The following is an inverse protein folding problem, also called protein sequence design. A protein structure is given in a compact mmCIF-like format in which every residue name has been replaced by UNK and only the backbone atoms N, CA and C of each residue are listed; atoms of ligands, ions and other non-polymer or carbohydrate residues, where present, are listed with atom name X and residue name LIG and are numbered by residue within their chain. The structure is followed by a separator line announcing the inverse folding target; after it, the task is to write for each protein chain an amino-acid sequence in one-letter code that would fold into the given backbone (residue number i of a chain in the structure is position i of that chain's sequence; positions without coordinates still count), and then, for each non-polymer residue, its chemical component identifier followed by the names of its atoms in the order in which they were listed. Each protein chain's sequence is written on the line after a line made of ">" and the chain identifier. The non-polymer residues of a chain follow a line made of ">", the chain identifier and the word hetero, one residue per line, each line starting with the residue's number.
data_IF_333564276532
#
_entry.id   IF_333564276532
#
_cell.length_a   1.000
_cell.length_b   1.000
_cell.length_c   1.000
_cell.angle_alpha   90.00
_cell.angle_beta   90.00
_cell.angle_gamma   90.00
#
_symmetry.space_group_name_H-M   'P 1'
#
loop_
_entity.id
_entity.type
_entity.pdbx_description
1 polymer ?
#
# COMPACT_ATOMS: atom_id res chain seq x y z
N UNK A 1 -25.49 -23.91 12.73
CA UNK A 1 -23.89 -23.44 13.01
C UNK A 1 -24.16 -22.40 13.34
N UNK A 2 -23.98 -22.16 15.13
CA UNK A 2 -24.26 -21.15 15.99
C UNK A 2 -22.98 -20.14 15.80
N UNK A 3 -23.28 -19.01 14.91
CA UNK A 3 -22.22 -17.77 15.03
C UNK A 3 -21.64 -17.67 16.36
N UNK A 4 -20.15 -17.75 16.50
CA UNK A 4 -19.91 -17.21 17.89
C UNK A 4 -18.70 -16.35 17.62
N UNK A 5 -18.90 -15.41 18.04
CA UNK A 5 -17.96 -14.13 17.45
C UNK A 5 -16.96 -14.68 18.18
N UNK A 6 -15.46 -14.07 18.02
CA UNK A 6 -13.99 -14.13 18.52
C UNK A 6 -14.31 -13.29 20.17
N UNK A 7 -13.52 -13.41 21.19
CA UNK A 7 -13.47 -12.51 22.44
C UNK A 7 -13.30 -10.95 21.99
N UNK A 8 -14.35 -10.51 22.63
CA UNK A 8 -14.02 -8.78 22.22
C UNK A 8 -12.55 -8.38 22.89
N UNK A 9 -11.86 -7.50 22.10
CA UNK A 9 -10.65 -6.95 22.54
C UNK A 9 -11.64 -5.56 23.55
N UNK A 10 -11.05 -5.40 24.63
CA UNK A 10 -11.73 -4.56 25.41
C UNK A 10 -10.85 -3.08 24.99
N UNK A 11 -10.13 -3.49 24.19
CA UNK A 11 -9.25 -2.10 24.02
C UNK A 11 -9.36 -1.95 22.19
N UNK A 12 -10.09 -2.39 21.36
CA UNK A 12 -10.50 -2.26 19.92
C UNK A 12 -11.63 -2.76 19.68
N UNK A 13 -12.90 -1.99 19.01
CA UNK A 13 -14.35 -2.39 19.15
C UNK A 13 -14.64 -2.73 17.51
N UNK A 14 -13.20 -2.93 16.40
CA UNK A 14 -13.48 -3.51 14.96
C UNK A 14 -13.62 -5.45 14.96
N UNK A 15 -15.06 -5.87 14.88
CA UNK A 15 -15.13 -7.60 15.15
C UNK A 15 -13.97 -8.01 13.85
N UNK A 16 -13.51 -9.01 14.46
CA UNK A 16 -13.07 -9.97 14.20
C UNK A 16 -13.48 -11.40 13.75
N UNK A 17 -13.71 -11.73 12.04
CA UNK A 17 -14.72 -12.78 11.71
C UNK A 17 -13.70 -14.00 11.09
N UNK A 18 -14.68 -15.30 11.20
CA UNK A 18 -13.86 -16.09 10.55
C UNK A 18 -14.39 -16.14 9.21
N UNK A 19 -13.63 -16.80 7.85
CA UNK A 19 -13.84 -16.63 6.21
C UNK A 19 -14.85 -17.60 6.26
N UNK A 20 -15.36 -18.33 6.59
CA UNK A 20 -16.09 -19.77 7.04
C UNK A 20 -17.74 -19.01 7.40
N UNK A 21 -17.63 -17.56 8.63
CA UNK A 21 -18.67 -17.00 8.71
C UNK A 21 -19.44 -16.17 8.16
N UNK A 22 -18.92 -15.47 6.51
CA UNK A 22 -19.17 -14.90 5.86
C UNK A 22 -19.89 -14.94 4.83
N UNK A 23 -21.09 -15.77 5.18
CA UNK A 23 -21.79 -16.63 4.03
C UNK A 23 -21.91 -16.27 2.64
N UNK A 24 -20.86 -16.98 1.96
CA UNK A 24 -20.90 -17.03 0.81
C UNK A 24 -20.10 -15.90 -0.09
N UNK A 25 -19.53 -14.92 0.50
CA UNK A 25 -18.48 -14.19 -0.15
C UNK A 25 -17.08 -15.18 0.46
N UNK A 26 -16.69 -15.87 -0.02
CA UNK A 26 -15.49 -16.76 -0.15
C UNK A 26 -14.29 -15.77 -1.06
N UNK A 27 -13.50 -15.06 -0.16
CA UNK A 27 -12.74 -14.14 -0.87
C UNK A 27 -12.49 -14.99 -2.15
N UNK A 28 -12.64 -14.49 -3.23
CA UNK A 28 -11.94 -14.76 -4.58
C UNK A 28 -10.14 -14.51 -4.28
N UNK A 29 -9.96 -15.50 -3.76
CA UNK A 29 -8.22 -16.06 -4.00
C UNK A 29 -7.57 -15.65 -5.19
N UNK A 30 -8.19 -16.40 -6.09
CA UNK A 30 -7.55 -16.74 -7.60
C UNK A 30 -7.41 -15.49 -8.24
N UNK A 31 -8.07 -13.79 -7.57
CA UNK A 31 -8.00 -12.91 -8.32
C UNK A 31 -6.94 -11.27 -7.84
N UNK A 32 -6.47 -12.06 -6.52
CA UNK A 32 -5.31 -10.85 -5.84
C UNK A 32 -3.87 -11.65 -6.53
N UNK A 33 -3.52 -10.31 -7.78
CA UNK A 33 -2.15 -11.26 -8.10
C UNK A 33 -0.90 -11.47 -7.09
N UNK A 34 -0.25 -12.15 -7.34
CA UNK A 34 1.08 -12.61 -6.65
C UNK A 34 1.76 -11.70 -5.53
N UNK A 35 1.77 -10.89 -4.68
CA UNK A 35 2.71 -10.06 -4.36
C UNK A 35 4.22 -10.86 -4.21
N UNK A 36 5.50 -10.36 -4.72
CA UNK A 36 6.64 -10.67 -4.84
C UNK A 36 7.56 -10.22 -3.47
N UNK A 37 7.05 -11.07 -2.39
CA UNK A 37 7.66 -10.81 -1.24
C UNK A 37 9.52 -11.07 -0.82
N UNK A 38 9.43 -12.05 -1.50
CA UNK A 38 10.54 -12.87 -1.38
C UNK A 38 11.00 -13.14 0.22
N UNK A 39 10.64 -13.48 0.84
CA UNK A 39 10.97 -14.49 2.15
C UNK A 39 10.73 -16.30 1.86
N UNK A 40 12.33 -16.44 2.68
CA UNK A 40 12.73 -17.58 3.00
C UNK A 40 12.56 -18.77 4.04
N UNK A 41 11.89 -17.90 4.97
CA UNK A 41 12.10 -18.41 6.57
C UNK A 41 10.87 -19.40 7.13
N UNK A 42 11.07 -20.27 8.16
CA UNK A 42 9.81 -20.83 8.60
C UNK A 42 9.02 -20.13 9.01
N UNK A 43 7.88 -19.93 8.51
CA UNK A 43 6.76 -19.14 8.55
C UNK A 43 5.79 -19.72 9.33
N UNK A 44 5.51 -18.73 10.82
CA UNK A 44 5.14 -19.42 12.09
C UNK A 44 3.73 -18.15 12.03
N UNK A 45 2.94 -17.91 11.20
CA UNK A 45 1.59 -16.56 11.64
C UNK A 45 1.22 -16.37 12.91
N UNK A 46 0.70 -15.37 13.60
CA UNK A 46 -0.13 -15.38 14.36
C UNK A 46 -1.48 -15.55 14.13
N UNK A 47 -2.50 -15.96 15.07
CA UNK A 47 -3.62 -15.92 15.05
C UNK A 47 -4.18 -14.49 14.55
N UNK A 48 -5.33 -13.95 13.61
CA UNK A 48 -5.43 -13.05 13.69
C UNK A 48 -5.74 -11.80 14.27
N UNK A 49 -6.36 -12.20 15.57
CA UNK A 49 -6.69 -11.42 16.84
C UNK A 49 -5.48 -11.08 17.46
N UNK A 50 -4.38 -11.72 17.16
CA UNK A 50 -3.25 -11.48 18.19
C UNK A 50 -2.69 -10.31 17.51
N UNK A 51 -2.39 -10.58 16.14
CA UNK A 51 -1.87 -9.69 15.35
C UNK A 51 -2.57 -8.04 15.23
N UNK A 52 -3.63 -8.58 15.39
CA UNK A 52 -4.27 -7.04 15.18
C UNK A 52 -3.90 -6.59 16.41
N UNK A 53 -4.45 -7.08 17.51
CA UNK A 53 -4.18 -6.73 18.53
C UNK A 53 -2.25 -5.60 18.78
N UNK A 54 -1.34 -6.41 18.41
CA UNK A 54 -0.40 -5.44 18.59
C UNK A 54 -0.10 -4.51 17.54
N UNK A 55 -1.03 -5.26 16.68
CA UNK A 55 -0.94 -3.62 15.45
C UNK A 55 -1.34 -2.86 15.94
N UNK A 56 -2.71 -2.53 16.61
CA UNK A 56 -3.39 -1.78 17.59
C UNK A 56 -2.47 -1.11 18.52
N UNK A 57 -1.80 -1.65 19.46
CA UNK A 57 -0.40 -1.01 19.63
C UNK A 57 0.43 -0.09 19.43
N UNK A 58 1.20 -0.62 18.33
CA UNK A 58 1.98 -0.32 17.97
C UNK A 58 1.50 1.26 16.72
N UNK A 59 -0.23 0.90 16.29
CA UNK A 59 -0.40 2.56 15.58
C UNK A 59 -0.94 3.22 16.65
N UNK A 60 -1.35 2.81 18.35
CA UNK A 60 -1.63 3.82 19.63
C UNK A 60 0.08 4.77 19.44
N UNK A 61 0.92 3.77 19.81
CA UNK A 61 2.06 4.36 20.12
C UNK A 61 2.39 5.76 18.84
N UNK A 62 2.76 4.99 17.36
CA UNK A 62 3.39 5.64 16.32
C UNK A 62 2.63 6.77 15.22
N UNK A 63 0.85 6.31 15.76
CA UNK A 63 0.13 7.45 14.53
C UNK A 63 -1.39 7.02 15.08
N UNK A 64 -1.69 7.90 16.30
CA UNK A 64 -3.16 7.14 16.96
C UNK A 64 -4.33 8.09 16.51
N UNK A 65 -3.69 8.63 15.21
CA UNK A 65 -5.20 9.53 14.21
C UNK A 65 -5.59 8.13 13.28
N UNK A 66 -4.93 7.16 12.99
CA UNK A 66 -5.24 6.32 11.85
C UNK A 66 -6.45 5.30 12.92
N UNK A 67 -5.76 4.86 14.45
CA UNK A 67 -7.31 4.90 14.71
C UNK A 67 -8.55 5.24 14.94
N UNK A 68 -8.30 6.24 14.92
CA UNK A 68 -10.20 7.11 14.70
C UNK A 68 -10.51 7.28 13.48
N UNK A 69 -9.79 6.84 12.36
CA UNK A 69 -10.40 6.72 10.97
C UNK A 69 -10.31 5.40 10.65
N UNK A 70 -9.95 4.34 11.54
CA UNK A 70 -10.10 2.67 11.75
C UNK A 70 -11.66 2.75 12.60
N UNK A 71 -11.80 3.13 13.34
CA UNK A 71 -13.00 3.30 14.38
C UNK A 71 -13.93 3.38 13.59
N UNK A 72 -13.80 4.67 12.49
CA UNK A 72 -15.35 5.16 11.52
C UNK A 72 -15.53 4.37 10.53
N UNK A 73 -14.27 3.68 9.04
CA UNK A 73 -14.39 2.87 8.30
C UNK A 73 -14.32 1.79 8.45
N UNK A 74 -13.48 1.07 9.15
CA UNK A 74 -13.24 -0.06 8.95
C UNK A 74 -14.42 -1.29 9.82
N UNK A 75 -15.82 -1.65 9.25
CA UNK A 75 -16.74 -2.70 9.66
C UNK A 75 -16.13 -3.91 10.38
N UNK A 76 -15.40 -4.52 9.78
CA UNK A 76 -14.96 -5.93 10.30
C UNK A 76 -13.38 -6.09 9.98
N UNK A 77 -12.89 -7.37 10.35
CA UNK A 77 -11.58 -7.77 10.09
C UNK A 77 -11.99 -9.17 9.53
N UNK A 78 -11.16 -9.99 8.36
CA UNK A 78 -11.66 -11.28 7.85
C UNK A 78 -10.10 -12.23 7.85
N UNK A 79 -9.96 -13.42 8.95
CA UNK A 79 -9.44 -14.05 8.63
C UNK A 79 -9.22 -14.97 7.69
N UNK A 80 -8.25 -14.70 6.76
CA UNK A 80 -8.13 -15.67 5.27
C UNK A 80 -7.30 -16.72 5.90
N UNK A 81 -6.64 -16.67 7.17
CA UNK A 81 -5.96 -17.78 7.66
C UNK A 81 -4.67 -17.65 6.99
N UNK A 82 -3.74 -18.88 6.24
CA UNK A 82 -2.22 -19.33 5.87
C UNK A 82 -2.72 -19.75 4.46
N UNK A 83 -1.61 -19.29 3.53
CA UNK A 83 -1.83 -19.73 2.17
C UNK A 83 -1.13 -21.22 2.73
N UNK A 84 -1.70 -22.46 2.48
CA UNK A 84 -1.45 -23.72 2.16
C UNK A 84 0.52 -23.82 1.49
N UNK A 85 0.62 -23.39 0.63
CA UNK A 85 1.72 -23.43 0.37
C UNK A 85 3.14 -22.27 0.07
N UNK A 86 2.30 -20.99 0.91
CA UNK A 86 3.35 -19.86 0.59
C UNK A 86 3.05 -18.31 1.58
N UNK A 87 4.42 -18.18 1.64
CA UNK A 87 4.58 -16.80 2.58
C UNK A 87 3.72 -15.39 1.69
N UNK A 88 3.01 -15.35 0.99
CA UNK A 88 2.04 -14.50 0.60
C UNK A 88 1.17 -13.62 2.10
N UNK A 89 1.80 -12.54 1.99
CA UNK A 89 1.23 -11.56 2.80
C UNK A 89 -0.01 -10.61 2.26
N UNK A 90 -1.12 -10.63 2.13
CA UNK A 90 -2.09 -10.41 1.36
C UNK A 90 -3.49 -9.44 2.32
N UNK A 91 -3.30 -8.47 1.32
CA UNK A 91 -4.83 -7.47 2.35
C UNK A 91 -5.68 -6.83 1.14
N UNK A 92 -7.10 -7.33 1.62
CA UNK A 92 -7.78 -6.65 0.59
C UNK A 92 -9.33 -6.20 0.75
N UNK A 93 -9.61 -5.12 0.33
CA UNK A 93 -11.67 -4.87 0.39
C UNK A 93 -11.80 -4.51 -1.12
N UNK A 94 -12.83 -4.90 -0.98
CA UNK A 94 -13.94 -4.95 -1.86
C UNK A 94 -14.91 -3.86 -2.23
N UNK A 95 -15.16 -2.53 -1.58
CA UNK A 95 -15.82 -1.41 -1.85
C UNK A 95 -15.50 -1.14 -0.53
N UNK A 96 -16.49 0.25 -0.67
CA UNK A 96 -16.70 1.32 0.44
C UNK A 96 -17.37 0.33 1.81
N UNK A 97 -17.00 0.40 2.78
CA UNK A 97 -17.63 0.04 4.18
C UNK A 97 -18.15 -1.45 3.59
N UNK A 98 -16.55 -2.26 3.06
CA UNK A 98 -16.99 -3.89 2.99
C UNK A 98 -15.89 -4.19 4.28
N UNK A 99 -15.96 -5.82 4.57
CA UNK A 99 -14.54 -6.05 5.56
C UNK A 99 -13.90 -6.10 4.93
N UNK A 100 -12.38 -6.13 5.58
CA UNK A 100 -10.99 -6.35 5.39
C UNK A 100 -10.92 -7.89 5.50
N UNK A 101 -10.15 -8.14 4.39
CA UNK A 101 -9.78 -9.54 4.31
C UNK A 101 -8.36 -9.44 4.37
N UNK A 102 -8.03 -10.18 5.39
CA UNK A 102 -6.54 -10.35 5.81
C UNK A 102 -5.98 -12.11 6.23
N UNK A 103 -4.94 -12.03 5.46
CA UNK A 103 -4.25 -13.56 5.77
C UNK A 103 -3.22 -13.26 6.92
N UNK A 104 -2.87 -14.38 7.71
CA UNK A 104 -2.27 -14.33 8.83
C UNK A 104 -0.56 -13.84 8.72
N UNK A 105 -0.16 -13.17 9.60
CA UNK A 105 1.09 -12.73 9.60
C UNK A 105 2.28 -12.70 10.95
N UNK A 106 3.54 -12.80 10.58
CA UNK A 106 4.64 -13.25 11.47
C UNK A 106 4.39 -12.34 12.61
N UNK A 107 4.58 -10.88 12.45
CA UNK A 107 4.89 -9.74 13.11
C UNK A 107 3.58 -8.76 12.91
N UNK A 108 3.19 -8.25 14.09
CA UNK A 108 2.19 -7.52 14.20
C UNK A 108 1.84 -5.95 13.49
N UNK A 109 3.22 -5.98 13.41
CA UNK A 109 3.80 -4.29 12.33
C UNK A 109 3.20 -4.61 10.93
N UNK A 110 3.29 -5.38 10.07
CA UNK A 110 2.63 -6.48 9.24
C UNK A 110 1.40 -6.15 9.02
N UNK A 111 0.60 -6.47 10.40
CA UNK A 111 -1.45 -5.66 10.45
C UNK A 111 -1.34 -4.45 10.15
N UNK A 112 0.01 -3.25 11.15
CA UNK A 112 -0.27 -2.11 11.43
C UNK A 112 -0.32 -1.92 10.04
N UNK A 113 0.50 -2.25 9.13
CA UNK A 113 0.74 -1.40 7.32
C UNK A 113 -0.20 -2.33 7.06
N UNK A 114 -1.25 -3.33 6.81
CA UNK A 114 -2.60 -3.88 6.24
C UNK A 114 -3.36 -2.85 6.66
N UNK A 115 -3.68 -2.42 7.77
CA UNK A 115 -4.58 -1.65 8.36
C UNK A 115 -4.52 -0.32 7.75
N UNK A 116 -3.46 0.25 7.93
CA UNK A 116 -3.42 1.75 6.87
C UNK A 116 -3.54 1.63 5.89
N UNK A 117 -3.00 0.58 5.03
CA UNK A 117 -3.22 0.17 3.28
C UNK A 117 -4.64 0.32 3.18
N UNK A 118 -5.58 -0.33 3.91
CA UNK A 118 -6.98 -0.44 3.41
C UNK A 118 -7.46 0.63 4.27
N UNK A 119 -7.20 1.05 4.95
CA UNK A 119 -8.48 2.41 5.36
C UNK A 119 -7.91 3.45 4.35
N UNK A 120 -6.07 3.39 3.71
CA UNK A 120 -6.44 4.43 2.37
C UNK A 120 -7.47 4.42 1.19
N UNK A 121 -7.48 2.58 0.91
CA UNK A 121 -8.55 2.52 0.15
C UNK A 121 -9.78 2.74 0.39
N UNK A 122 -10.33 2.14 1.56
CA UNK A 122 -11.97 2.85 2.39
C UNK A 122 -12.13 4.76 2.03
N UNK A 123 -11.04 5.13 2.08
CA UNK A 123 -11.27 6.83 2.64
C UNK A 123 -11.01 6.82 1.04
N UNK A 124 -10.39 6.74 0.13
CA UNK A 124 -10.47 7.06 -1.14
C UNK A 124 -12.14 6.36 -1.88
N UNK A 125 -12.28 5.83 -1.14
CA UNK A 125 -14.07 5.03 -2.28
C UNK A 125 -14.74 6.22 -1.59
N UNK A 126 -14.60 6.54 -0.36
CA UNK A 126 -15.80 7.13 0.63
C UNK A 126 -15.76 8.85 0.68
N UNK A 127 -14.54 9.19 -0.07
CA UNK A 127 -14.20 10.97 0.06
C UNK A 127 -13.55 11.81 -1.34
N UNK A 128 -13.20 10.62 -1.97
CA UNK A 128 -12.56 11.02 -3.56
C UNK A 128 -13.72 11.62 -4.43
N UNK A 129 -13.55 12.52 -4.61
CA UNK A 129 -14.48 13.04 -5.75
C UNK A 129 -13.19 12.11 -7.25
N UNK A 130 -14.14 11.67 -7.90
CA UNK A 130 -13.35 11.15 -9.26
C UNK A 130 -13.33 11.85 -10.52
N UNK A 131 -14.02 12.61 -10.71
CA UNK A 131 -14.02 13.70 -11.32
C UNK A 131 -13.11 14.93 -11.55
N UNK A 132 -12.18 14.76 -10.44
CA UNK A 132 -11.18 15.39 -9.89
C UNK A 132 -9.55 14.90 -11.04
N UNK A 133 -10.08 13.68 -11.36
CA UNK A 133 -9.08 12.88 -12.41
C UNK A 133 -10.06 12.40 -13.87
N UNK A 134 -9.46 13.06 -15.06
CA UNK A 134 -9.75 13.12 -16.38
C UNK A 134 -9.67 11.92 -16.88
N UNK A 135 -9.05 10.83 -16.18
CA UNK A 135 -8.84 9.41 -16.76
C UNK A 135 -9.15 8.11 -15.46
N UNK A 136 -9.81 8.88 -14.05
CA UNK A 136 -10.19 7.74 -13.69
C UNK A 136 -10.77 6.76 -14.21
N UNK A 137 -11.89 6.65 -14.51
CA UNK A 137 -12.47 5.46 -15.36
C UNK A 137 -12.21 4.83 -16.13
N UNK A 138 -10.95 5.39 -17.00
CA UNK A 138 -10.26 4.70 -18.60
C UNK A 138 -9.66 3.06 -18.31
N UNK A 139 -10.71 2.77 -18.51
CA UNK A 139 -10.23 0.90 -18.42
C UNK A 139 -8.81 0.64 -19.29
N UNK A 140 -8.38 1.61 -20.10
CA UNK A 140 -7.28 1.74 -20.87
C UNK A 140 -6.70 2.81 -21.38
N UNK A 141 -5.30 3.11 -21.87
CA UNK A 141 -4.50 2.14 -21.78
C UNK A 141 -3.71 1.79 -20.07
N UNK A 142 -3.04 0.71 -19.97
CA UNK A 142 -2.79 0.60 -19.51
C UNK A 142 -1.21 0.57 -18.68
N UNK A 143 -0.85 0.47 -17.65
CA UNK A 143 0.52 1.30 -16.95
C UNK A 143 0.93 -0.05 -16.47
N UNK A 144 2.34 -0.46 -16.30
CA UNK A 144 3.40 -0.97 -15.46
C UNK A 144 2.59 -0.65 -14.23
N UNK A 145 2.27 -1.15 -13.41
CA UNK A 145 1.69 -1.08 -11.63
C UNK A 145 3.57 -1.45 -11.33
N UNK A 146 3.78 -0.43 -10.17
CA UNK A 146 5.24 -0.44 -9.23
C UNK A 146 5.05 -1.77 -8.07
N UNK A 147 3.23 -2.56 -7.85
CA UNK A 147 2.90 -3.05 -6.89
C UNK A 147 2.96 -4.72 -7.29
N UNK A 148 2.24 -4.42 -8.31
CA UNK A 148 1.59 -5.84 -8.66
C UNK A 148 2.05 -6.27 -10.24
N UNK A 149 2.06 -7.29 -10.44
CA UNK A 149 2.83 -7.80 -11.61
C UNK A 149 1.99 -7.97 -13.05
N UNK A 150 0.43 -7.64 -13.08
CA UNK A 150 -0.31 -7.60 -13.80
C UNK A 150 -0.33 -5.76 -13.85
N UNK A 151 -0.43 -5.47 -15.35
CA UNK A 151 -0.29 -4.00 -15.43
C UNK A 151 -1.84 -3.81 -15.15
N UNK A 152 -2.24 -2.37 -14.80
CA UNK A 152 -3.11 -1.33 -14.43
C UNK A 152 -3.81 -0.18 -14.59
N UNK A 153 -4.87 0.38 -14.73
CA UNK A 153 -5.36 1.63 -15.62
C UNK A 153 -4.38 2.60 -14.70
N UNK A 154 -5.40 3.93 -14.46
CA UNK A 154 -4.73 4.89 -14.03
C UNK A 154 -4.99 5.43 -12.26
N UNK A 155 -6.61 4.40 -12.51
CA UNK A 155 -6.91 4.12 -10.61
C UNK A 155 -6.52 3.17 -10.46
N UNK A 156 -5.86 2.15 -10.86
CA UNK A 156 -4.93 1.22 -10.26
C UNK A 156 -3.34 1.51 -9.37
N UNK A 157 -3.26 2.72 -10.18
CA UNK A 157 -1.65 3.36 -9.60
C UNK A 157 -2.36 4.61 -8.73
N UNK A 158 -3.49 5.04 -8.99
CA UNK A 158 -3.88 6.05 -7.70
C UNK A 158 -4.09 5.77 -6.26
N UNK A 159 -4.85 4.24 -6.33
CA UNK A 159 -5.39 3.67 -5.24
C UNK A 159 -3.95 2.74 -4.95
N UNK A 160 -3.06 2.16 -5.06
CA UNK A 160 -1.63 2.17 -5.31
C UNK A 160 -0.75 3.16 -4.46
N UNK A 161 -0.36 4.40 -5.51
CA UNK A 161 0.17 4.91 -4.54
C UNK A 161 -0.35 5.89 -2.83
N UNK A 162 -1.50 5.99 -3.37
CA UNK A 162 -2.57 6.33 -1.83
C UNK A 162 -2.05 5.74 -0.68
N UNK A 163 -2.29 4.38 -0.66
CA UNK A 163 -2.13 3.69 0.16
C UNK A 163 -0.58 3.32 0.50
N UNK A 164 -0.02 2.83 -0.81
CA UNK A 164 1.63 2.90 0.01
C UNK A 164 2.74 4.27 0.05
N UNK A 165 1.67 5.43 0.38
CA UNK A 165 2.34 6.87 0.78
C UNK A 165 1.84 6.65 2.34
N UNK A 166 0.72 5.92 2.77
CA UNK A 166 0.49 6.36 4.31
C UNK A 166 1.02 5.15 4.41
N UNK A 167 1.36 3.72 4.00
CA UNK A 167 2.50 3.01 4.78
C UNK A 167 3.82 3.44 4.77
N UNK A 168 4.47 4.08 3.80
CA UNK A 168 5.86 4.49 4.46
C UNK A 168 5.72 5.42 5.29
N UNK A 169 4.99 6.48 5.34
CA UNK A 169 4.43 7.57 5.92
C UNK A 169 4.76 6.59 7.84
N UNK A 170 4.25 5.87 8.28
CA UNK A 170 4.11 4.45 9.48
C UNK A 170 5.95 3.94 9.29
N UNK A 171 5.95 3.62 8.25
CA UNK A 171 7.29 3.17 8.60
C UNK A 171 7.96 3.75 8.74
N UNK A 172 8.30 5.39 8.12
CA UNK A 172 9.34 6.58 8.31
C UNK A 172 9.07 6.62 10.15
N UNK A 173 8.16 6.38 10.49
CA UNK A 173 7.71 7.09 12.00
C UNK A 173 8.39 5.64 12.86
N UNK A 174 8.09 4.45 12.39
CA UNK A 174 8.74 2.97 12.94
C UNK A 174 10.04 3.26 13.07
N UNK A 175 11.15 4.12 12.06
CA UNK A 175 12.62 3.79 11.73
C UNK A 175 13.25 3.06 13.09
N UNK A 176 12.91 3.66 14.55
CA UNK A 176 13.47 3.71 16.02
C UNK A 176 13.05 2.25 15.95
N UNK A 177 12.29 1.61 16.12
CA UNK A 177 11.66 0.19 16.09
C UNK A 177 13.09 -1.09 16.07
N UNK A 178 13.17 -1.92 16.50
CA UNK A 178 13.86 -3.00 16.62
C UNK A 178 13.51 -3.71 15.01
N UNK A 179 12.46 -3.77 14.80
CA UNK A 179 12.50 -4.20 13.55
C UNK A 179 13.20 -3.97 12.11
N UNK A 180 13.22 -2.63 12.54
CA UNK A 180 13.73 -1.73 11.31
C UNK A 180 15.32 -1.50 11.47
N UNK A 181 16.31 -2.48 12.85
CA UNK A 181 17.40 -2.77 12.50
C UNK A 181 17.89 -3.60 11.81
N UNK A 182 17.06 -4.54 10.79
CA UNK A 182 16.93 -6.23 9.81
C UNK A 182 17.42 -4.76 8.94
N UNK A 183 17.87 -5.50 7.74
CA UNK A 183 18.41 -4.83 6.46
C UNK A 183 17.16 -5.26 5.81
N UNK A 184 16.25 -5.90 5.42
CA UNK A 184 15.27 -6.42 5.07
C UNK A 184 14.01 -5.65 5.15
N UNK A 185 13.63 -5.59 6.12
CA UNK A 185 12.63 -3.95 6.40
C UNK A 185 12.99 -2.86 5.65
N UNK A 186 14.29 -2.20 6.47
CA UNK A 186 14.88 -1.30 5.51
C UNK A 186 14.88 -0.84 4.12
N UNK A 187 14.94 -2.16 3.33
CA UNK A 187 15.36 -2.36 1.72
C UNK A 187 13.39 -2.48 1.37
N UNK A 188 12.54 -2.98 1.81
CA UNK A 188 10.84 -2.86 1.84
C UNK A 188 10.80 -1.50 2.29
N UNK A 189 11.13 -0.53 2.99
CA UNK A 189 10.82 1.14 3.04
C UNK A 189 11.27 1.42 1.71
N UNK A 190 12.90 1.15 1.27
CA UNK A 190 13.16 2.34 0.46
C UNK A 190 12.91 1.39 -1.04
N UNK A 191 12.41 -0.13 -1.22
CA UNK A 191 11.57 0.02 -2.11
C UNK A 191 10.44 0.32 -2.75
N UNK A 192 9.64 0.69 -1.32
CA UNK A 192 8.29 1.46 -1.56
C UNK A 192 8.52 2.39 -1.83
N UNK A 193 9.28 3.17 -1.17
CA UNK A 193 9.30 4.57 -1.68
C UNK A 193 9.95 5.23 -2.95
N UNK A 194 10.45 3.96 -3.89
CA UNK A 194 10.79 3.95 -5.45
C UNK A 194 9.70 4.11 -5.88
N UNK A 195 9.06 2.88 -5.43
CA UNK A 195 7.51 2.68 -5.99
C UNK A 195 6.76 3.43 -6.37
N UNK A 196 6.53 4.19 -5.11
CA UNK A 196 5.57 5.72 -4.93
C UNK A 196 6.31 6.29 -5.93
N UNK A 197 7.20 6.62 -5.83
CA UNK A 197 7.72 7.93 -7.02
C UNK A 197 7.26 7.33 -8.42
N UNK A 198 7.81 6.00 -8.82
CA UNK A 198 7.46 5.75 -9.91
C UNK A 198 6.43 6.07 -10.44
N UNK A 199 4.90 5.47 -9.36
CA UNK A 199 3.86 5.68 -9.44
C UNK A 199 3.26 7.34 -9.56
N UNK A 200 3.58 7.91 -8.94
CA UNK A 200 3.47 9.61 -9.01
C UNK A 200 4.26 9.92 -10.27
N UNK A 201 4.84 9.69 -11.07
CA UNK A 201 5.41 9.93 -12.34
C UNK A 201 4.31 9.27 -13.28
N UNK A 202 4.10 8.31 -13.44
CA UNK A 202 3.06 7.39 -14.15
C UNK A 202 1.54 8.33 -13.84
N UNK A 203 1.11 8.84 -13.04
CA UNK A 203 0.12 9.49 -12.46
C UNK A 203 0.63 11.41 -13.92
N UNK A 204 1.51 11.99 -13.00
CA UNK A 204 2.15 13.34 -13.71
C UNK A 204 1.93 13.31 -15.49
N UNK A 205 2.05 12.40 -15.95
CA UNK A 205 2.09 12.54 -16.97
C UNK A 205 1.06 11.89 -17.63
N UNK A 206 -0.06 10.69 -17.34
CA UNK A 206 -0.99 10.59 -17.91
C UNK A 206 -2.53 11.11 -16.93
N UNK A 207 -2.72 11.40 -15.95
CA UNK A 207 -4.31 11.31 -15.41
C UNK A 207 -5.00 12.34 -16.02
N UNK A 208 -4.67 13.63 -16.73
CA UNK A 208 -5.25 14.93 -17.12
C UNK A 208 -5.87 15.15 -15.75
N UNK A 209 -5.55 15.91 -14.63
CA UNK A 209 -6.35 16.16 -13.64
C UNK A 209 -6.97 18.04 -13.54
N UNK A 210 -8.33 18.08 -13.18
CA UNK A 210 -8.48 19.35 -12.83
C UNK A 210 -8.15 20.11 -12.21
N UNK A 211 -8.00 21.43 -12.15
CA UNK A 211 -7.48 21.97 -10.55
C UNK A 211 -7.57 21.10 -9.25
N UNK A 212 -8.76 20.95 -9.04
CA UNK A 212 -9.21 20.22 -8.39
C UNK A 212 -8.11 18.84 -7.84
N UNK A 213 -7.88 18.25 -8.88
CA UNK A 213 -7.00 17.12 -8.85
C UNK A 213 -5.75 17.47 -8.99
N UNK A 214 -5.06 18.53 -9.25
CA UNK A 214 -3.72 18.71 -9.05
C UNK A 214 -3.42 19.45 -7.72
N UNK A 215 -4.17 20.12 -6.87
CA UNK A 215 -4.51 19.92 -5.09
C UNK A 215 -3.98 18.69 -4.92
N UNK A 216 -4.60 17.39 -5.26
CA UNK A 216 -4.44 16.38 -4.94
C UNK A 216 -3.21 15.37 -4.95
N UNK A 217 -3.03 15.98 -6.22
CA UNK A 217 -1.29 15.55 -6.22
C UNK A 217 -0.57 16.12 -5.94
N UNK A 218 -0.47 17.48 -5.52
CA UNK A 218 0.14 18.53 -4.57
C UNK A 218 0.34 17.79 -3.12
N UNK A 219 -0.59 17.42 -2.53
CA UNK A 219 -0.28 16.73 -1.45
C UNK A 219 0.49 15.22 -1.60
N UNK A 220 -0.06 14.73 -2.52
CA UNK A 220 1.06 13.30 -2.94
C UNK A 220 2.64 13.66 -3.09
N UNK A 221 2.96 15.01 -3.68
CA UNK A 221 4.19 15.23 -4.41
C UNK A 221 4.75 15.87 -2.82
N UNK A 222 4.17 16.70 -2.04
CA UNK A 222 4.45 16.70 -0.80
C UNK A 222 4.38 15.71 -0.01
N UNK A 223 4.04 14.47 0.42
CA UNK A 223 4.26 13.65 1.20
C UNK A 223 5.21 12.68 0.69
N UNK A 224 6.02 12.56 -0.61
CA UNK A 224 7.18 11.76 -1.59
C UNK A 224 8.23 13.01 -0.76
N UNK A 225 7.76 14.30 -1.12
CA UNK A 225 9.04 15.04 -0.81
C UNK A 225 9.51 15.03 0.83
N UNK A 226 8.72 14.77 1.88
CA UNK A 226 9.23 14.94 2.94
C UNK A 226 9.67 13.42 3.46
N UNK A 227 8.90 12.40 3.08
CA UNK A 227 9.72 10.96 3.24
C UNK A 227 11.38 11.19 2.61
N UNK A 228 11.02 11.34 1.63
CA UNK A 228 12.08 11.15 0.78
C UNK A 228 13.73 11.18 1.45
N UNK A 229 14.33 12.33 1.98
CA UNK A 229 15.46 12.16 2.58
C UNK A 229 15.60 11.82 3.95
N UNK A 230 14.49 11.71 4.65
CA UNK A 230 14.21 10.30 5.71
C UNK A 230 14.15 9.33 5.66
N UNK A 231 14.18 8.63 4.20
CA UNK A 231 14.07 6.86 4.01
C UNK A 231 15.70 6.88 3.12
N UNK A 232 15.81 7.72 2.09
CA UNK A 232 17.47 7.38 1.62
C UNK A 232 18.70 8.12 3.06
N UNK A 233 18.28 8.04 4.23
CA UNK A 233 19.58 8.38 5.23
C UNK A 233 19.06 6.58 5.43
N UNK A 234 18.36 5.93 5.43
CA UNK A 234 19.10 4.12 5.53
C UNK A 234 18.96 3.70 4.43
N UNK A 235 19.28 3.86 3.06
CA UNK A 235 19.43 3.34 1.91
C UNK A 235 21.34 3.34 1.57
N UNK A 236 21.43 2.01 1.27
CA UNK A 236 23.14 1.95 1.01
C UNK A 236 23.07 1.38 -0.33
N UNK A 237 24.35 1.65 -0.88
CA UNK A 237 24.41 1.46 -2.64
C UNK A 237 24.14 -0.02 -2.82
N UNK A 238 24.11 -1.34 -2.08
CA UNK A 238 23.63 -2.42 -2.28
C UNK A 238 22.39 -2.82 -2.03
N UNK A 239 21.72 -1.71 -1.40
CA UNK A 239 20.11 -1.63 -1.11
C UNK A 239 19.70 -1.24 -2.81
N UNK A 240 20.54 -0.21 -3.19
CA UNK A 240 20.32 0.33 -4.68
C UNK A 240 20.40 -0.50 -6.11
N UNK A 241 21.66 -1.03 -5.60
CA UNK A 241 21.49 -1.87 -6.74
C UNK A 241 20.79 -3.08 -6.70
N UNK A 242 20.20 -3.95 -5.34
CA UNK A 242 18.95 -4.33 -5.24
C UNK A 242 17.94 -4.40 -6.24
N UNK A 243 17.33 -2.70 -5.39
CA UNK A 243 16.46 -2.10 -6.34
C UNK A 243 16.27 -2.57 -7.53
N UNK A 244 17.39 -1.71 -8.52
CA UNK A 244 17.10 -1.65 -9.53
C UNK A 244 17.53 -2.56 -10.38
N UNK A 245 17.94 -3.60 -10.31
CA UNK A 245 18.08 -4.81 -10.32
C UNK A 245 16.48 -5.42 -10.41
N UNK A 246 16.29 -5.55 -9.02
CA UNK A 246 14.71 -5.92 -9.35
C UNK A 246 13.77 -5.51 -9.88
N UNK A 247 13.74 -3.97 -10.08
CA UNK A 247 13.33 -2.83 -10.90
C UNK A 247 12.77 -3.32 -12.09
N UNK A 248 14.21 -3.79 -13.19
CA UNK A 248 14.23 -3.84 -14.74
C UNK A 248 13.50 -5.81 -14.50
N UNK A 249 13.54 -6.38 -13.87
CA UNK A 249 13.17 -8.21 -13.83
C UNK A 249 11.39 -7.45 -13.72
N UNK A 250 10.82 -6.69 -12.97
CA UNK A 250 9.84 -6.05 -12.61
C UNK A 250 9.14 -5.55 -14.01
N UNK A 251 9.29 -4.59 -14.52
CA UNK A 251 9.20 -4.00 -15.65
C UNK A 251 8.90 -4.86 -16.54
N UNK A 252 10.50 -6.28 -17.27
CA UNK A 252 9.99 -6.49 -17.79
C UNK A 252 8.35 -7.99 -17.80
N UNK A 253 8.89 -8.41 -16.62
CA UNK A 253 7.35 -8.81 -16.11
C UNK A 253 5.73 -8.46 -16.37
N UNK A 254 5.90 -7.44 -16.00
CA UNK A 254 4.18 -6.93 -16.22
C UNK A 254 4.50 -6.64 -17.95
N UNK A 255 4.95 -5.76 -18.63
CA UNK A 255 5.43 -6.09 -19.80
C UNK A 255 5.22 -7.17 -20.25
N UNK A 256 5.90 -8.41 -19.88
CA UNK A 256 5.42 -9.41 -20.77
C UNK A 256 3.75 -10.24 -20.78
N UNK A 257 3.22 -9.15 -19.68
CA UNK A 257 1.71 -9.72 -19.31
C UNK A 257 0.87 -9.13 -20.39
N UNK A 258 1.16 -8.15 -20.88
CA UNK A 258 0.00 -7.42 -21.85
C UNK A 258 0.42 -5.98 -22.28
N UNK A 259 0.01 -5.51 -22.84
CA UNK A 259 0.39 -4.18 -23.93
C UNK A 259 0.66 -3.05 -22.44
N UNK A 260 1.41 -2.18 -22.06
CA UNK A 260 1.99 -0.67 -21.36
C UNK A 260 2.26 -0.14 -21.94
N UNK A 261 2.51 1.37 -21.59
CA UNK A 261 2.28 2.56 -21.79
C UNK A 261 3.55 3.36 -21.31
N UNK A 262 3.76 2.95 -20.44
CA UNK A 262 4.98 3.48 -19.49
C UNK A 262 6.33 2.88 -19.85
N UNK A 263 7.19 3.17 -20.49
CA UNK A 263 9.04 2.13 -20.50
C UNK A 263 9.59 1.94 -19.18
N UNK A 264 10.20 1.12 -19.30
CA UNK A 264 12.15 0.85 -18.45
C UNK A 264 12.48 2.13 -18.66
N UNK A 265 13.12 2.83 -19.81
CA UNK A 265 13.97 3.64 -19.66
C UNK A 265 13.79 5.32 -19.14
N UNK A 266 12.47 5.36 -19.27
CA UNK A 266 12.13 6.59 -18.39
C UNK A 266 11.64 6.40 -17.30
N UNK A 267 11.15 5.43 -16.78
CA UNK A 267 10.44 5.30 -15.13
C UNK A 267 10.86 4.82 -14.42
N UNK A 268 12.10 4.02 -14.72
CA UNK A 268 13.20 3.31 -13.75
C UNK A 268 14.16 4.73 -13.55
N UNK A 269 14.10 5.85 -13.90
CA UNK A 269 15.23 7.28 -12.98
C UNK A 269 14.30 7.06 -11.40
N UNK A 270 13.84 6.70 -10.70
CA UNK A 270 13.49 7.09 -9.52
C UNK A 270 14.19 8.38 -8.91
N UNK A 271 15.23 8.61 -9.02
CA UNK A 271 16.51 10.10 -8.89
C UNK A 271 15.07 11.14 -9.57
N UNK A 272 14.94 11.64 -10.88
CA UNK A 272 14.13 12.27 -11.56
C UNK A 272 12.86 12.44 -11.19
N UNK A 273 11.81 11.19 -10.89
CA UNK A 273 10.82 11.22 -10.09
C UNK A 273 10.84 11.90 -8.68
N UNK A 274 11.64 11.89 -8.09
CA UNK A 274 11.71 12.36 -6.75
C UNK A 274 12.02 14.11 -6.86
N UNK A 275 12.80 14.60 -7.52
CA UNK A 275 12.99 15.73 -8.14
C UNK A 275 11.72 16.52 -9.06
N UNK A 276 11.29 15.68 -9.49
CA UNK A 276 9.18 16.28 -10.39
C UNK A 276 8.63 16.38 -8.80
N UNK A 277 8.83 15.26 -8.15
CA UNK A 277 7.87 15.73 -7.00
C UNK A 277 8.01 16.82 -5.75
N UNK A 278 9.67 16.78 -5.93
CA UNK A 278 9.96 17.94 -5.20
C UNK A 278 9.51 19.31 -5.50
N UNK A 279 9.64 19.63 -7.07
CA UNK A 279 9.18 20.78 -7.56
C UNK A 279 7.84 21.04 -8.10
N UNK A 280 7.17 19.76 -8.28
CA UNK A 280 5.70 20.07 -8.04
C UNK A 280 4.88 21.07 -6.67
N UNK A 281 5.35 19.93 -5.30
CA UNK A 281 4.78 21.02 -3.92
C UNK A 281 4.98 22.74 -4.30
N UNK A 282 6.35 23.06 -4.72
CA UNK A 282 6.50 24.91 -4.69
C UNK A 282 5.50 25.54 -5.83
N UNK A 283 5.34 24.58 -7.25
CA UNK A 283 4.04 25.40 -8.16
C UNK A 283 3.07 25.37 -7.23
N UNK A 284 2.42 24.13 -6.47
CA UNK A 284 1.08 23.98 -6.35
C UNK A 284 0.75 25.38 -5.07
N UNK A 285 2.00 25.95 -4.33
CA UNK A 285 2.17 26.72 -3.07
C UNK A 285 1.41 28.10 -4.02
N UNK A 286 1.53 28.77 -5.14
CA UNK A 286 1.68 29.65 -5.54
C UNK A 286 -0.20 30.14 -5.97
N UNK A 287 -0.42 29.00 -6.10
CA UNK A 287 -2.04 29.52 -7.00
C UNK A 287 -3.22 29.17 -5.87
N UNK A 288 -3.13 29.66 -4.55
CA UNK A 288 -3.48 29.30 -3.50
C UNK A 288 -3.51 31.04 -2.74
#
# INVERSE_FOLDING_TARGET
>A
MSIQPLPWSETWNVPVLDDSEMLGITGRREQAGIPDDGSTGTWRPMPLLRSTEEAFHILRELWPEVLDWARVLLPALVDMGGPENRSVRCSSSYGAGTPVFLTRVAHGLEHAEDLVHELQHERMYLLLDSRAFGRWDDSRPEFVSAYRTDPRPLRGVHLGLHSFLAVNRLRVRALDRPEFKQREWRFQLLKSHRCNLLSFRTLLDFERPTPEGRVLLAQMAQALSEQHPLIERVADADMDQAFDAWMKQHFSRVAGSGPVVNDAETYMDWREAAVLAARYTQHAGGAA
#
